data_IF_202169508999
#
_entry.id   IF_202169508999
#
_cell.length_a   1.000
_cell.length_b   1.000
_cell.length_c   1.000
_cell.angle_alpha   90.00
_cell.angle_beta   90.00
_cell.angle_gamma   90.00
#
_symmetry.space_group_name_H-M   'P 1'
#
loop_
_entity.id
_entity.type
_entity.pdbx_description
1 polymer ?
#
# COMPACT_ATOMS: atom_id res chain seq x y z
N UNK A 1 -15.00 -16.22 -2.62
CA UNK A 1 -13.11 -16.52 -2.50
C UNK A 1 -12.41 -15.92 -3.65
N UNK A 2 -11.56 -14.63 -3.54
CA UNK A 2 -10.55 -14.43 -4.49
C UNK A 2 -9.78 -15.81 -4.51
N UNK A 3 -9.28 -16.04 -5.22
CA UNK A 3 -8.17 -16.94 -5.90
C UNK A 3 -7.21 -15.49 -6.23
N UNK A 4 -5.88 -15.78 -5.10
CA UNK A 4 -5.06 -15.36 -5.89
C UNK A 4 -3.59 -15.76 -6.17
N UNK A 5 -3.35 -15.70 -7.22
CA UNK A 5 -2.20 -16.26 -7.88
C UNK A 5 -0.99 -15.26 -7.21
N UNK A 6 -0.09 -16.63 -6.67
CA UNK A 6 1.06 -16.18 -5.90
C UNK A 6 2.46 -16.28 -6.93
N UNK A 7 2.84 -15.37 -8.04
CA UNK A 7 4.02 -15.37 -8.72
C UNK A 7 5.39 -15.36 -8.15
N UNK A 8 5.57 -16.30 -8.24
CA UNK A 8 7.36 -16.66 -7.37
C UNK A 8 8.01 -15.13 -7.83
N UNK A 9 9.06 -15.29 -6.85
CA UNK A 9 10.02 -13.90 -6.69
C UNK A 9 10.96 -14.10 -8.19
N UNK A 10 10.36 -13.95 -9.57
CA UNK A 10 11.39 -13.53 -10.63
C UNK A 10 11.74 -12.33 -10.61
N UNK A 11 13.23 -11.86 -11.08
CA UNK A 11 13.89 -10.67 -10.64
C UNK A 11 12.70 -9.02 -11.23
N UNK A 12 12.23 -9.68 -11.96
CA UNK A 12 11.24 -8.71 -12.79
C UNK A 12 10.23 -7.97 -11.63
N UNK A 13 9.24 -8.61 -10.51
CA UNK A 13 8.89 -8.22 -9.40
C UNK A 13 9.58 -7.27 -8.53
N UNK A 14 10.47 -7.69 -8.03
CA UNK A 14 11.63 -6.86 -7.31
C UNK A 14 12.13 -5.34 -7.98
N UNK A 15 12.42 -5.68 -9.19
CA UNK A 15 12.58 -4.53 -9.81
C UNK A 15 11.61 -3.76 -9.81
N UNK A 16 10.19 -3.84 -10.56
CA UNK A 16 9.47 -3.42 -10.79
C UNK A 16 8.45 -2.33 -9.09
N UNK A 17 8.56 -3.08 -8.01
CA UNK A 17 8.58 -2.71 -6.62
C UNK A 17 9.33 -1.67 -6.46
N UNK A 18 10.90 -1.92 -6.64
CA UNK A 18 11.92 -1.02 -6.15
C UNK A 18 11.42 0.28 -7.41
N UNK A 19 11.25 0.32 -8.64
CA UNK A 19 11.07 1.55 -9.52
C UNK A 19 9.85 2.11 -8.88
N UNK A 20 8.76 1.70 -8.55
CA UNK A 20 7.30 2.42 -7.75
C UNK A 20 7.79 3.60 -6.82
N UNK A 21 9.29 2.65 -5.83
CA UNK A 21 9.31 3.03 -4.41
C UNK A 21 10.32 4.49 -4.89
N UNK A 22 10.83 4.11 -5.47
CA UNK A 22 11.92 5.68 -6.60
C UNK A 22 10.99 6.49 -6.79
N UNK A 23 10.13 6.64 -7.46
CA UNK A 23 9.10 7.51 -7.64
C UNK A 23 7.54 8.01 -6.77
N UNK A 24 8.06 7.32 -5.69
CA UNK A 24 7.17 7.88 -4.65
C UNK A 24 8.02 8.91 -3.42
N UNK A 25 7.16 9.08 -2.44
CA UNK A 25 7.60 9.58 -1.18
C UNK A 25 8.45 9.77 0.21
N UNK A 26 8.58 10.24 1.02
CA UNK A 26 9.17 9.74 1.82
C UNK A 26 9.43 8.64 2.70
N UNK A 27 8.15 7.96 2.46
CA UNK A 27 7.68 6.95 2.90
C UNK A 27 8.22 5.59 2.23
N UNK A 28 8.35 6.60 0.92
CA UNK A 28 8.85 5.19 -0.51
C UNK A 28 10.72 5.01 -0.33
N UNK A 29 11.24 6.27 -0.36
CA UNK A 29 12.54 6.27 -0.21
C UNK A 29 12.84 5.61 1.46
N UNK A 30 12.16 5.88 2.35
CA UNK A 30 12.50 4.91 3.70
C UNK A 30 12.49 3.39 3.61
N UNK A 31 11.75 3.17 2.95
CA UNK A 31 11.02 2.17 2.68
C UNK A 31 12.28 1.02 1.87
N UNK A 32 13.05 2.13 0.66
CA UNK A 32 13.92 1.38 0.03
C UNK A 32 15.36 1.25 1.10
N UNK A 33 15.67 1.84 2.06
CA UNK A 33 16.57 2.15 2.50
C UNK A 33 16.88 1.29 3.81
N UNK A 34 15.17 0.64 4.20
CA UNK A 34 15.44 0.11 5.58
C UNK A 34 14.90 -1.39 5.49
N UNK A 35 14.06 -1.47 4.42
CA UNK A 35 13.64 -3.15 4.32
C UNK A 35 13.93 -4.29 2.94
N UNK A 36 15.10 -5.04 3.29
CA UNK A 36 14.99 -6.13 2.88
C UNK A 36 14.17 -6.90 1.95
N UNK A 37 13.73 -6.08 0.87
CA UNK A 37 12.65 -6.71 0.18
C UNK A 37 13.24 -8.21 -0.56
N UNK A 38 14.45 -8.64 -0.59
CA UNK A 38 15.10 -9.99 -1.14
C UNK A 38 14.69 -11.04 -0.10
N UNK A 39 14.74 -11.06 1.50
CA UNK A 39 14.26 -11.48 2.69
C UNK A 39 12.43 -11.69 2.87
N UNK A 40 11.84 -11.20 1.95
CA UNK A 40 10.46 -11.25 2.28
C UNK A 40 9.69 -12.30 0.84
N UNK A 41 8.42 -11.87 0.64
CA UNK A 41 7.87 -12.56 -0.47
C UNK A 41 6.81 -11.70 -0.99
N UNK A 42 6.99 -11.34 -2.30
CA UNK A 42 6.27 -10.91 -3.11
C UNK A 42 5.06 -11.56 -3.42
N UNK A 43 3.56 -10.98 -3.84
CA UNK A 43 2.59 -11.74 -4.47
C UNK A 43 2.18 -10.80 -5.31
N UNK A 44 1.48 -11.59 -6.20
CA UNK A 44 0.65 -10.17 -7.33
C UNK A 44 -1.03 -10.72 -7.17
N UNK A 45 -1.26 -9.28 -6.94
CA UNK A 45 -2.56 -9.51 -6.15
C UNK A 45 -3.36 -9.25 -7.34
N UNK A 46 -4.04 -9.85 -8.89
CA UNK A 46 -4.54 -9.58 -9.85
C UNK A 46 -5.76 -11.25 -9.97
N UNK A 47 -6.71 -10.59 -11.65
CA UNK A 47 -8.00 -11.30 -11.50
C UNK A 47 -7.13 -12.70 -12.28
N UNK A 48 -7.93 -13.81 -11.81
CA UNK A 48 -7.43 -15.27 -12.32
C UNK A 48 -8.00 -15.28 -13.49
N UNK A 49 -8.61 -14.81 -14.38
CA UNK A 49 -8.67 -14.42 -15.72
C UNK A 49 -7.82 -13.83 -16.62
N UNK A 50 -6.63 -13.27 -15.82
CA UNK A 50 -5.09 -13.07 -16.26
C UNK A 50 -4.25 -14.32 -16.81
N UNK A 51 -3.84 -14.22 -18.28
CA UNK A 51 -3.16 -15.13 -18.53
C UNK A 51 -1.56 -15.18 -18.15
N UNK A 52 -0.76 -16.17 -18.12
CA UNK A 52 0.47 -15.99 -17.62
C UNK A 52 1.62 -15.02 -18.44
N UNK A 53 1.20 -14.74 -19.36
CA UNK A 53 1.85 -13.54 -20.57
C UNK A 53 1.71 -12.42 -19.82
N UNK A 54 0.92 -12.08 -19.68
CA UNK A 54 0.28 -10.57 -19.35
C UNK A 54 0.54 -10.08 -17.94
N UNK A 55 0.64 -11.25 -16.97
CA UNK A 55 1.27 -11.26 -15.73
C UNK A 55 2.62 -10.45 -15.55
N UNK A 56 3.58 -10.36 -16.58
CA UNK A 56 5.36 -10.30 -16.97
C UNK A 56 5.29 -8.96 -16.98
N UNK A 57 4.10 -8.12 -17.36
CA UNK A 57 4.28 -6.52 -17.99
C UNK A 57 3.43 -5.61 -16.86
N UNK A 58 3.86 -5.94 -15.49
CA UNK A 58 3.59 -5.08 -14.22
C UNK A 58 2.71 -3.32 -15.00
N UNK A 59 3.72 -2.88 -15.54
CA UNK A 59 3.06 -1.43 -16.69
C UNK A 59 1.87 -1.80 -17.75
N UNK A 60 1.88 -2.58 -17.94
CA UNK A 60 0.31 -2.61 -18.97
C UNK A 60 -0.38 -2.25 -17.70
N UNK A 61 -1.65 -1.61 -18.87
CA UNK A 61 -2.82 -1.59 -18.56
C UNK A 61 -4.13 -2.65 -19.68
N UNK A 62 -5.25 -2.90 -19.23
CA UNK A 62 -6.41 -3.43 -19.89
C UNK A 62 -6.45 -5.30 -19.72
N UNK A 63 -5.92 -5.61 -18.79
CA UNK A 63 -5.34 -6.78 -18.17
C UNK A 63 -6.60 -7.92 -17.75
N UNK A 64 -7.48 -7.00 -17.42
CA UNK A 64 -8.60 -7.47 -16.17
C UNK A 64 -9.61 -6.91 -15.92
N UNK A 65 -10.38 -7.29 -14.99
CA UNK A 65 -11.37 -6.87 -14.35
C UNK A 65 -11.17 -6.40 -12.89
N UNK A 66 -10.80 -5.15 -12.85
CA UNK A 66 -10.11 -4.40 -11.81
C UNK A 66 -10.91 -4.49 -10.08
N UNK A 67 -12.26 -4.77 -10.33
CA UNK A 67 -13.08 -4.98 -9.01
C UNK A 67 -12.73 -5.91 -8.18
N UNK A 68 -11.79 -7.25 -8.37
CA UNK A 68 -11.59 -8.28 -7.85
C UNK A 68 -10.03 -8.50 -7.33
N UNK A 69 -9.19 -7.66 -7.65
CA UNK A 69 -8.22 -7.29 -6.93
C UNK A 69 -8.26 -6.36 -5.76
N UNK A 70 -8.78 -5.30 -6.12
CA UNK A 70 -9.82 -4.58 -4.71
C UNK A 70 -9.84 -5.24 -3.59
N UNK A 71 -11.25 -5.84 -3.67
CA UNK A 71 -11.95 -6.32 -2.84
C UNK A 71 -11.04 -7.41 -2.04
N UNK A 72 -9.99 -8.20 -3.15
CA UNK A 72 -8.75 -8.81 -2.43
C UNK A 72 -8.11 -8.34 -1.74
N UNK A 73 -7.48 -7.31 -2.09
CA UNK A 73 -6.38 -6.31 -1.04
C UNK A 73 -7.18 -5.56 0.51
N UNK A 74 -8.68 -5.55 0.10
CA UNK A 74 -9.52 -4.59 1.06
C UNK A 74 -9.77 -6.00 1.82
N UNK A 75 -10.02 -6.88 1.81
CA UNK A 75 -9.94 -8.36 2.56
C UNK A 75 -8.50 -8.54 3.42
N UNK A 76 -7.83 -8.40 3.04
CA UNK A 76 -6.20 -8.67 3.37
C UNK A 76 -6.12 -6.94 4.87
N UNK A 77 -6.41 -6.13 3.93
CA UNK A 77 -6.31 -5.11 5.19
C UNK A 77 -7.30 -5.02 6.16
N UNK A 78 -8.83 -5.42 5.84
CA UNK A 78 -9.44 -5.75 6.99
C UNK A 78 -9.16 -7.00 7.84
N UNK A 79 -8.84 -7.64 7.70
CA UNK A 79 -8.16 -8.93 8.50
C UNK A 79 -7.08 -8.69 9.53
N UNK A 80 -6.18 -7.36 8.55
CA UNK A 80 -5.18 -6.96 9.39
C UNK A 80 -5.31 -6.24 10.61
N UNK A 81 -6.33 -5.21 10.28
CA UNK A 81 -6.75 -4.31 11.19
C UNK A 81 -7.90 -4.83 12.31
N UNK A 82 -8.32 -6.14 12.08
CA UNK A 82 -8.86 -6.90 13.18
C UNK A 82 -7.94 -6.91 14.55
N UNK A 83 -6.44 -7.65 14.63
CA UNK A 83 -5.26 -7.52 15.22
C UNK A 83 -5.06 -6.56 15.95
N UNK A 84 -5.15 -7.08 17.35
CA UNK A 84 -4.59 -5.48 18.26
C UNK A 84 -3.11 -4.77 18.11
N UNK A 85 -3.38 -3.29 17.92
CA UNK A 85 -2.26 -3.01 17.65
C UNK A 85 -1.70 -2.96 16.28
N UNK A 86 -3.05 -2.59 15.34
CA UNK A 86 -1.86 -2.97 13.82
C UNK A 86 -2.73 -1.67 13.59
N UNK A 87 -1.97 -1.00 12.09
CA UNK A 87 -2.32 0.09 11.73
C UNK A 87 -2.28 -0.35 9.99
N UNK A 88 -2.80 0.76 8.97
CA UNK A 88 -2.35 0.82 7.69
C UNK A 88 -1.97 2.42 7.13
N UNK A 89 -1.05 2.59 6.44
CA UNK A 89 -0.86 3.70 6.02
C UNK A 89 -0.78 4.10 4.48
N UNK A 90 -1.17 4.81 4.09
CA UNK A 90 -1.49 5.06 2.45
C UNK A 90 -0.71 6.30 2.52
N UNK A 91 0.87 6.53 1.44
CA UNK A 91 1.01 7.78 0.61
C UNK A 91 0.10 8.40 0.13
N UNK A 92 -0.24 9.39 0.21
CA UNK A 92 -0.58 10.49 -0.99
C UNK A 92 0.16 11.33 -1.88
N UNK A 93 0.08 10.62 -3.02
CA UNK A 93 1.63 10.94 -4.19
C UNK A 93 0.87 12.75 -4.57
N UNK A 94 -0.33 12.81 -4.73
CA UNK A 94 -0.85 14.17 -5.47
C UNK A 94 -1.11 15.74 -4.75
N UNK A 95 -1.81 15.24 -3.65
CA UNK A 95 -2.41 16.02 -2.87
C UNK A 95 -1.30 16.98 -2.16
N UNK A 96 -1.37 18.45 -1.41
CA UNK A 96 -0.70 19.07 -1.15
C UNK A 96 -1.32 19.41 0.75
N UNK A 97 -0.98 19.59 1.60
CA UNK A 97 -1.65 20.17 2.99
C UNK A 97 -2.95 20.90 3.03
N UNK A 98 -2.14 22.17 2.06
CA UNK A 98 -3.16 23.32 1.96
C UNK A 98 -4.19 23.11 1.29
N UNK A 99 -4.35 21.78 0.47
CA UNK A 99 -5.56 21.66 -0.56
C UNK A 99 -7.24 21.52 0.33
N UNK A 100 -8.27 21.88 -0.16
CA UNK A 100 -9.09 22.04 0.33
C UNK A 100 -9.64 20.47 1.10
N UNK A 101 -8.99 19.92 0.27
CA UNK A 101 -9.93 18.32 -0.06
C UNK A 101 -9.22 18.00 0.83
N UNK A 102 -7.92 18.34 1.79
CA UNK A 102 -7.62 17.66 2.92
C UNK A 102 -7.82 18.04 3.86
N UNK A 103 -7.73 19.42 3.85
CA UNK A 103 -7.73 20.03 5.31
C UNK A 103 -8.64 19.53 6.42
N UNK A 104 -9.75 19.07 5.85
CA UNK A 104 -11.04 18.64 6.91
C UNK A 104 -11.09 17.07 6.93
N UNK A 105 -10.19 16.42 6.16
CA UNK A 105 -10.54 14.65 5.79
C UNK A 105 -10.18 14.04 7.11
N UNK A 106 -10.64 12.98 7.38
CA UNK A 106 -10.73 12.15 8.82
C UNK A 106 -9.57 11.17 8.37
N UNK A 107 -8.69 11.14 8.84
CA UNK A 107 -7.67 9.89 9.23
C UNK A 107 -6.57 10.42 7.78
N UNK A 108 -6.51 11.89 7.74
CA UNK A 108 -5.10 12.24 7.02
C UNK A 108 -4.09 12.56 8.67
N UNK A 109 -3.12 12.38 7.99
CA UNK A 109 -1.73 12.97 8.93
C UNK A 109 -0.91 13.61 7.96
N UNK A 110 -0.36 14.33 8.97
CA UNK A 110 1.16 15.07 7.94
C UNK A 110 2.13 14.37 8.91
N UNK A 111 3.57 14.03 7.80
CA UNK A 111 4.00 13.57 8.10
C UNK A 111 5.71 14.11 7.61
N UNK A 112 6.46 14.72 7.90
CA UNK A 112 7.48 14.91 7.45
C UNK A 112 6.99 16.40 6.28
N UNK A 113 5.78 16.78 6.33
CA UNK A 113 5.76 18.02 5.35
C UNK A 113 4.66 17.06 4.37
N UNK A 114 4.72 15.98 4.39
CA UNK A 114 3.93 14.73 3.31
C UNK A 114 2.46 14.63 4.12
N UNK A 115 1.19 14.46 3.19
CA UNK A 115 0.14 13.67 3.58
C UNK A 115 0.42 12.22 3.05
N UNK A 116 -0.37 11.46 4.56
CA UNK A 116 -0.58 10.23 5.26
C UNK A 116 -2.16 9.56 5.04
N UNK A 117 -2.97 8.64 4.25
CA UNK A 117 -4.42 8.08 5.06
C UNK A 117 -3.91 7.25 6.06
N UNK A 118 -4.42 7.19 7.22
CA UNK A 118 -4.22 6.30 8.17
C UNK A 118 -5.99 5.80 8.60
N UNK A 119 -5.09 4.29 8.64
CA UNK A 119 -6.28 3.66 9.12
C UNK A 119 -6.27 2.80 10.39
N UNK A 120 -6.60 2.74 11.52
CA UNK A 120 -6.59 2.09 12.71
C UNK A 120 -8.10 0.90 13.07
N UNK A 121 -9.14 1.30 12.22
CA UNK A 121 -10.03 0.78 12.67
C UNK A 121 -11.06 0.93 11.27
N UNK A 122 -11.68 -0.28 10.23
CA UNK A 122 -12.55 -0.44 9.58
C UNK A 122 -13.45 -1.27 9.99
N UNK A 123 -14.70 -1.43 9.52
CA UNK A 123 -15.47 -2.08 9.90
C UNK A 123 -16.64 -3.52 8.90
N UNK A 124 -15.69 -3.01 7.81
CA UNK A 124 -16.76 -3.38 6.32
C UNK A 124 -15.58 -3.82 5.15
N UNK A 125 -15.58 -4.18 4.39
CA UNK A 125 -14.46 -4.43 3.42
C UNK A 125 -15.08 -3.39 2.38
N UNK A 126 -16.21 -2.93 2.23
CA UNK A 126 -16.69 -1.60 1.02
C UNK A 126 -15.87 -0.33 1.93
N UNK A 127 -15.67 -0.26 3.09
CA UNK A 127 -14.78 0.87 3.81
C UNK A 127 -13.33 0.95 3.59
N UNK A 128 -13.24 -0.53 3.85
CA UNK A 128 -11.57 -0.76 3.48
C UNK A 128 -11.20 -0.37 2.13
N UNK A 129 -12.33 -0.81 0.90
CA UNK A 129 -11.73 -0.70 -0.42
C UNK A 129 -12.13 1.29 -0.97
N UNK A 130 -12.48 1.63 -0.10
CA UNK A 130 -12.90 3.16 -0.37
C UNK A 130 -11.67 4.23 0.33
N UNK A 131 -10.85 3.48 1.64
CA UNK A 131 -9.91 3.51 2.27
C UNK A 131 -8.48 3.93 1.41
N UNK A 132 -8.22 2.01 0.76
CA UNK A 132 -7.30 1.85 0.39
C UNK A 132 -7.47 2.87 -1.29
N UNK A 133 -8.56 3.33 -1.78
CA UNK A 133 -8.96 4.00 -3.29
C UNK A 133 -8.68 5.31 -2.34
N UNK A 134 -8.49 6.19 -1.34
CA UNK A 134 -8.32 7.47 -1.16
C UNK A 134 -7.15 8.10 -1.81
N UNK A 135 -6.15 7.50 -2.35
CA UNK A 135 -5.01 7.91 -3.21
C UNK A 135 -6.67 8.18 -4.77
N UNK A 136 -6.22 9.22 -5.56
CA UNK A 136 -7.18 9.41 -6.53
C UNK A 136 -6.75 8.62 -7.86
N UNK A 137 -5.40 7.67 -7.81
CA UNK A 137 -5.06 7.20 -8.60
C UNK A 137 -4.23 5.74 -7.79
N UNK A 138 -4.65 4.90 -7.97
CA UNK A 138 -4.47 3.09 -7.72
C UNK A 138 -3.02 3.27 -8.49
N UNK A 139 -2.68 4.11 -9.46
CA UNK A 139 -1.21 3.41 -10.38
C UNK A 139 -0.10 4.30 -9.57
N UNK A 140 -0.52 4.73 -8.43
CA UNK A 140 0.89 5.03 -7.97
C UNK A 140 0.39 5.12 -6.29
N UNK A 141 -0.09 3.97 -5.94
CA UNK A 141 -0.63 3.40 -4.39
C UNK A 141 0.44 3.00 -3.61
N UNK A 142 1.40 3.68 -3.04
CA UNK A 142 2.16 2.88 -2.14
C UNK A 142 2.05 3.03 -0.79
N UNK A 143 1.54 1.87 -0.12
CA UNK A 143 1.03 1.54 1.35
C UNK A 143 1.61 0.09 2.00
N UNK A 144 1.63 0.85 3.70
CA UNK A 144 2.27 0.16 4.56
C UNK A 144 1.29 -0.34 5.67
N UNK A 145 1.67 -1.81 5.88
CA UNK A 145 0.64 -2.61 6.93
C UNK A 145 1.82 -2.29 8.01
N UNK A 146 1.65 -1.76 9.47
CA UNK A 146 2.46 -1.80 10.60
C UNK A 146 1.55 -1.69 11.81
N UNK A 147 2.63 -2.10 12.76
CA UNK A 147 2.13 -2.16 14.21
C UNK A 147 1.73 -0.01 14.10
N UNK A 148 0.43 -0.16 15.51
CA UNK A 148 0.15 0.83 15.88
C UNK A 148 1.28 1.34 16.91
N UNK A 149 1.74 2.75 16.52
CA UNK A 149 2.09 3.22 17.45
C UNK A 149 2.03 3.93 18.26
N UNK A 150 2.38 3.84 19.76
CA UNK A 150 1.65 3.97 21.00
C UNK A 150 0.85 5.35 21.37
N UNK A 151 1.07 6.22 20.23
CA UNK A 151 0.33 7.69 20.10
C UNK A 151 -0.31 7.65 19.09
N UNK A 152 -1.63 8.76 19.30
CA UNK A 152 -2.18 9.48 18.20
C UNK A 152 -1.53 9.97 17.84
N UNK A 153 -0.52 9.99 16.31
CA UNK A 153 -0.39 10.61 15.66
C UNK A 153 -0.79 12.27 15.61
N UNK A 154 -0.13 12.92 16.68
CA UNK A 154 -0.55 14.39 16.47
C UNK A 154 -1.13 15.11 14.60
N UNK A 155 -1.33 15.27 14.38
CA UNK A 155 -2.31 15.78 12.88
C UNK A 155 -0.58 16.51 12.09
N UNK A 156 0.51 17.13 12.48
CA UNK A 156 2.10 17.31 12.50
C UNK A 156 2.95 16.51 12.93
N UNK A 157 3.55 15.72 11.93
CA UNK A 157 4.24 15.01 13.02
C UNK A 157 6.21 14.99 12.16
N UNK A 158 6.81 15.21 12.82
CA UNK A 158 8.19 14.98 11.88
C UNK A 158 8.93 13.74 11.54
N UNK A 159 9.95 13.77 10.82
CA UNK A 159 10.24 12.83 9.99
C UNK A 159 10.92 11.03 10.80
N UNK A 160 11.11 11.63 12.60
CA UNK A 160 11.30 10.53 13.52
C UNK A 160 10.17 9.24 13.56
N UNK A 161 8.76 9.78 13.56
CA UNK A 161 7.90 9.19 13.54
C UNK A 161 7.73 7.87 12.26
N UNK A 162 8.02 8.61 10.82
CA UNK A 162 7.72 7.54 9.81
C UNK A 162 8.93 6.85 9.69
N UNK A 163 10.26 6.85 9.91
CA UNK A 163 10.97 5.88 10.22
C UNK A 163 10.52 4.93 11.46
N UNK A 164 10.03 4.85 12.32
CA UNK A 164 9.71 3.80 13.46
C UNK A 164 8.08 3.19 12.52
N UNK A 165 7.36 3.63 12.14
CA UNK A 165 6.34 2.98 10.80
C UNK A 165 7.19 2.01 10.24
N UNK A 166 8.03 2.40 9.25
CA UNK A 166 8.62 1.58 8.19
C UNK A 166 9.22 0.61 9.39
N UNK A 167 9.65 1.14 10.56
CA UNK A 167 10.81 -0.31 11.07
C UNK A 167 9.21 -0.81 11.83
N UNK A 168 8.45 -1.30 11.57
CA UNK A 168 7.49 -1.83 12.44
C UNK A 168 6.55 -2.50 11.17
N UNK A 169 7.13 -1.97 9.77
CA UNK A 169 6.30 -2.62 8.59
C UNK A 169 6.58 -4.28 8.32
N UNK A 170 5.18 -4.97 8.31
CA UNK A 170 4.86 -6.13 7.90
C UNK A 170 4.67 -6.50 6.53
N UNK A 171 4.01 -5.70 6.16
CA UNK A 171 3.63 -5.61 4.43
C UNK A 171 3.45 -4.52 4.00
N UNK A 172 3.37 -4.27 2.76
CA UNK A 172 3.95 -3.26 1.74
C UNK A 172 3.11 -3.67 0.67
N UNK A 173 2.42 -2.64 0.24
CA UNK A 173 1.17 -2.80 -1.21
C UNK A 173 1.53 -1.69 -1.98
N UNK A 174 2.19 -1.90 -3.19
CA UNK A 174 2.22 -1.10 -4.60
C UNK A 174 1.27 -1.50 -5.63
N UNK A 175 0.57 -0.07 -5.98
CA UNK A 175 0.15 -0.28 -7.28
C UNK A 175 0.30 -1.16 -8.64
N UNK A 176 -0.18 -1.72 -9.47
CA UNK A 176 0.36 -2.80 -10.30
C UNK A 176 -0.84 -2.58 -11.76
N UNK A 177 -0.16 -2.91 -12.57
CA UNK A 177 -0.98 -3.04 -13.68
C UNK A 177 -2.13 -2.29 -14.13
N UNK A 178 -1.36 -0.87 -14.27
CA UNK A 178 -2.07 0.47 -14.42
C UNK A 178 -3.60 0.71 -13.35
N UNK A 179 -3.27 -0.13 -12.32
CA UNK A 179 -4.14 0.52 -10.95
C UNK A 179 -5.05 -0.85 -11.42
N UNK A 180 -5.29 -2.20 -12.14
CA UNK A 180 -5.80 -3.07 -12.51
C UNK A 180 -5.46 -3.80 -11.24
N UNK A 181 -4.07 -4.20 -10.61
CA UNK A 181 -3.74 -5.12 -9.90
C UNK A 181 -2.68 -4.33 -8.82
N UNK A 182 -2.28 -5.52 -7.94
CA UNK A 182 -1.27 -4.38 -6.79
C UNK A 182 -0.22 -5.77 -6.82
N UNK A 183 0.90 -5.18 -6.19
CA UNK A 183 1.90 -6.07 -5.67
C UNK A 183 1.73 -5.86 -3.77
N UNK A 184 1.76 -7.38 -3.19
CA UNK A 184 2.03 -7.12 -1.94
C UNK A 184 3.23 -7.90 -1.90
N UNK A 185 4.28 -6.91 -1.14
CA UNK A 185 5.01 -7.46 -0.09
C UNK A 185 4.94 -7.77 1.39
N UNK A 186 5.61 -9.23 1.86
CA UNK A 186 5.18 -9.07 3.17
C UNK A 186 6.64 -9.91 3.48
N UNK A 187 6.83 -9.08 5.21
CA UNK A 187 8.57 -9.81 6.17
C UNK A 187 7.91 -11.40 5.76
N UNK A 188 8.77 -11.99 5.97
CA UNK A 188 9.32 -13.42 6.36
C UNK A 188 9.43 -13.38 7.90
N UNK A 189 8.98 -14.13 8.67
CA UNK A 189 8.92 -14.48 9.89
C UNK A 189 10.63 -15.09 10.89
#
# INVERSE_FOLDING_TARGET
MSELQELAIDANCLFYLERVLRSGKSLSHLLLERVDFAAGKIHALLSTKVGEREMKDFAAGGIGPIESPRRALAEIGLRYLQEPGKQIAIEEGLARPGDPAIRNKAGVILLAGEIYYLARKVDTVEQMERFLMQPRYAIGLVGIFCAAGAAEAPKISETEQLAELVATTEKIVVGAFDGEGFLLWTASE
#
